data_IF_916580897056
#
_entry.id   IF_916580897056
#
_cell.length_a   1.000
_cell.length_b   1.000
_cell.length_c   1.000
_cell.angle_alpha   90.00
_cell.angle_beta   90.00
_cell.angle_gamma   90.00
#
_symmetry.space_group_name_H-M   'P 1'
#
loop_
_entity.id
_entity.type
_entity.pdbx_description
1 polymer ?
#
# COMPACT_ATOMS: atom_id res chain seq x y z
N UNK A 1 -25.61 -23.76 -27.58
CA UNK A 1 -24.22 -24.73 -27.78
C UNK A 1 -22.94 -23.95 -27.38
N UNK A 2 -22.12 -24.51 -26.62
CA UNK A 2 -21.82 -24.15 -25.11
C UNK A 2 -20.02 -23.45 -26.29
N UNK A 3 -19.26 -22.17 -25.95
CA UNK A 3 -18.72 -21.60 -26.87
C UNK A 3 -17.10 -22.50 -26.17
N UNK A 4 -16.96 -23.68 -26.41
CA UNK A 4 -16.12 -25.00 -25.67
C UNK A 4 -14.63 -24.41 -26.39
N UNK A 5 -14.42 -23.79 -27.45
CA UNK A 5 -12.88 -23.70 -28.24
C UNK A 5 -12.62 -22.10 -27.57
N UNK A 6 -13.51 -21.07 -26.97
CA UNK A 6 -13.20 -19.95 -26.74
C UNK A 6 -12.63 -20.59 -25.65
N UNK A 7 -13.27 -20.99 -24.35
CA UNK A 7 -12.99 -21.79 -23.22
C UNK A 7 -11.58 -22.79 -22.88
N UNK A 8 -11.60 -23.41 -23.85
CA UNK A 8 -10.21 -23.99 -24.05
C UNK A 8 -9.13 -22.95 -24.66
N UNK A 9 -8.82 -21.89 -25.10
CA UNK A 9 -8.30 -20.82 -25.46
C UNK A 9 -7.90 -20.24 -24.43
N UNK A 10 -8.95 -19.79 -23.22
CA UNK A 10 -8.99 -18.93 -22.20
C UNK A 10 -8.33 -19.87 -21.29
N UNK A 11 -8.04 -21.20 -20.84
CA UNK A 11 -7.75 -22.21 -20.11
C UNK A 11 -5.84 -21.88 -20.78
N UNK A 12 -5.56 -21.73 -21.79
CA UNK A 12 -4.63 -22.28 -22.37
C UNK A 12 -3.41 -20.74 -22.01
N UNK A 13 -4.38 -19.70 -21.68
CA UNK A 13 -3.92 -18.17 -21.92
C UNK A 13 -3.26 -18.19 -20.06
N UNK A 14 -4.39 -18.74 -19.32
CA UNK A 14 -4.01 -18.70 -17.88
C UNK A 14 -3.18 -19.32 -17.51
N UNK A 15 -2.75 -20.80 -18.19
CA UNK A 15 -1.64 -21.53 -17.85
C UNK A 15 0.01 -21.13 -18.46
N UNK A 16 -0.19 -20.36 -19.69
CA UNK A 16 0.30 -19.39 -20.10
C UNK A 16 1.31 -17.94 -19.08
N UNK A 17 0.17 -17.80 -18.64
CA UNK A 17 0.67 -16.56 -17.89
C UNK A 17 0.81 -17.12 -16.57
N UNK A 18 0.25 -18.43 -15.71
CA UNK A 18 0.68 -18.56 -14.82
C UNK A 18 2.09 -19.18 -14.73
N UNK A 19 2.79 -19.28 -15.60
CA UNK A 19 4.15 -20.49 -16.12
C UNK A 19 4.99 -18.74 -16.32
N UNK A 20 5.00 -17.86 -17.03
CA UNK A 20 5.25 -16.84 -17.82
C UNK A 20 5.44 -15.76 -17.08
N UNK A 21 4.27 -15.04 -16.30
CA UNK A 21 4.47 -13.56 -15.57
C UNK A 21 4.14 -13.69 -14.28
N UNK A 22 4.45 -14.73 -13.61
CA UNK A 22 4.97 -14.99 -12.11
C UNK A 22 2.98 -14.59 -11.33
N UNK A 23 2.30 -14.83 -11.95
CA UNK A 23 1.17 -13.71 -11.43
C UNK A 23 0.35 -15.17 -10.52
N UNK A 24 -0.38 -14.04 -9.42
CA UNK A 24 -1.62 -15.32 -9.00
C UNK A 24 -2.19 -16.31 -9.34
N UNK A 25 -2.28 -17.57 -8.76
CA UNK A 25 -3.58 -17.99 -9.71
C UNK A 25 -5.14 -17.55 -9.84
N UNK A 26 -5.60 -17.05 -8.81
CA UNK A 26 -6.92 -16.38 -8.28
C UNK A 26 -7.07 -15.41 -9.67
N UNK A 27 -5.69 -14.64 -9.98
CA UNK A 27 -5.75 -13.66 -10.70
C UNK A 27 -6.05 -14.33 -12.39
N UNK A 28 -5.58 -15.28 -12.79
CA UNK A 28 -5.68 -15.47 -13.97
C UNK A 28 -7.32 -16.30 -14.29
N UNK A 29 -8.46 -16.55 -12.97
CA UNK A 29 -9.26 -16.94 -13.22
C UNK A 29 -10.49 -16.33 -13.21
N UNK A 30 -12.21 -16.56 -14.14
CA UNK A 30 -13.33 -16.03 -13.29
C UNK A 30 -13.00 -14.40 -14.05
N UNK A 31 -14.18 -13.89 -13.96
CA UNK A 31 -14.94 -12.62 -14.62
C UNK A 31 -13.65 -11.77 -15.10
N UNK A 32 -12.60 -11.30 -13.77
CA UNK A 32 -11.78 -10.38 -13.65
C UNK A 32 -10.80 -10.44 -14.83
N UNK A 33 -10.18 -11.55 -14.98
CA UNK A 33 -9.29 -11.94 -16.36
C UNK A 33 -10.05 -12.06 -17.26
N UNK A 34 -11.43 -12.85 -17.42
CA UNK A 34 -11.92 -12.86 -19.13
C UNK A 34 -11.79 -10.89 -19.37
N UNK A 35 -12.66 -10.01 -18.15
CA UNK A 35 -12.74 -8.62 -19.00
C UNK A 35 -11.28 -8.10 -19.24
N UNK A 36 -9.97 -8.73 -18.51
CA UNK A 36 -8.93 -8.48 -19.31
C UNK A 36 -8.24 -8.76 -20.81
N UNK A 37 -8.80 -9.97 -21.20
CA UNK A 37 -8.93 -10.21 -22.12
C UNK A 37 -9.40 -9.89 -23.15
N UNK A 38 -10.95 -9.31 -22.64
CA UNK A 38 -11.67 -9.07 -23.91
C UNK A 38 -10.98 -7.74 -23.79
N UNK A 39 -10.85 -7.12 -23.20
CA UNK A 39 -10.21 -5.40 -23.15
C UNK A 39 -8.94 -5.65 -23.94
N UNK A 40 -8.52 -6.24 -24.03
CA UNK A 40 -6.81 -6.56 -25.17
C UNK A 40 -7.27 -7.21 -26.49
N UNK A 41 -8.12 -8.12 -26.50
CA UNK A 41 -9.19 -8.56 -28.05
C UNK A 41 -9.51 -6.96 -28.55
N UNK A 42 -10.44 -6.15 -27.42
CA UNK A 42 -11.12 -4.64 -28.11
C UNK A 42 -10.35 -4.06 -28.48
N UNK A 43 -8.87 -3.94 -27.63
CA UNK A 43 -8.03 -3.04 -27.96
C UNK A 43 -7.09 -3.12 -29.74
N UNK A 44 -6.68 -4.72 -29.61
CA UNK A 44 -6.08 -4.95 -30.79
C UNK A 44 -7.16 -5.17 -31.68
N UNK A 45 -8.13 -4.82 -31.54
CA UNK A 45 -9.60 -5.31 -32.93
C UNK A 45 -9.38 -7.08 -33.37
N UNK A 46 -9.19 -7.88 -32.63
CA UNK A 46 -9.47 -9.08 -32.23
C UNK A 46 -10.16 -9.76 -32.13
N UNK A 47 -11.48 -10.32 -32.69
CA UNK A 47 -12.51 -11.33 -32.38
C UNK A 47 -12.32 -13.17 -31.88
N UNK A 48 -11.54 -13.60 -32.53
CA UNK A 48 -11.27 -14.75 -32.18
C UNK A 48 -10.57 -15.54 -30.91
N UNK A 49 -10.90 -16.02 -29.87
CA UNK A 49 -10.34 -15.86 -28.88
C UNK A 49 -9.16 -16.76 -28.92
N UNK A 50 -9.30 -17.70 -29.70
CA UNK A 50 -7.72 -18.82 -30.15
C UNK A 50 -6.57 -17.70 -30.47
N UNK A 51 -6.89 -16.93 -31.79
CA UNK A 51 -6.18 -16.40 -32.54
C UNK A 51 -5.71 -15.49 -31.23
N UNK A 52 -6.09 -14.74 -30.83
CA UNK A 52 -5.64 -13.79 -29.41
C UNK A 52 -4.62 -14.35 -28.51
N UNK A 53 -4.98 -16.01 -28.60
CA UNK A 53 -4.34 -16.95 -27.39
C UNK A 53 -2.60 -17.32 -28.32
N UNK A 54 -3.40 -17.50 -29.68
CA UNK A 54 -1.63 -17.82 -29.90
C UNK A 54 -0.73 -16.83 -30.18
N UNK A 55 -1.35 -15.30 -30.31
CA UNK A 55 -0.57 -13.83 -30.49
C UNK A 55 -0.02 -14.10 -28.69
N UNK A 56 -0.50 -13.61 -27.75
CA UNK A 56 -0.34 -14.10 -26.90
C UNK A 56 0.94 -14.91 -26.51
N UNK A 57 1.27 -16.01 -26.81
CA UNK A 57 2.13 -16.87 -26.87
C UNK A 57 3.61 -16.89 -27.54
N UNK A 58 2.93 -15.82 -28.81
CA UNK A 58 4.24 -15.38 -30.07
C UNK A 58 5.14 -14.52 -29.47
N UNK A 59 3.91 -13.20 -28.72
CA UNK A 59 4.65 -11.69 -28.92
C UNK A 59 4.83 -11.75 -27.27
N UNK A 60 6.03 -11.64 -26.89
CA UNK A 60 6.40 -11.18 -25.39
C UNK A 60 5.63 -10.08 -25.18
N UNK A 61 5.40 -9.16 -26.04
CA UNK A 61 4.97 -7.59 -25.55
C UNK A 61 3.62 -7.78 -25.09
N UNK A 62 2.92 -8.63 -26.00
CA UNK A 62 1.27 -8.43 -25.65
C UNK A 62 1.39 -9.50 -24.57
N UNK A 63 1.68 -10.36 -24.23
CA UNK A 63 2.52 -11.36 -22.82
C UNK A 63 2.05 -10.45 -21.90
N UNK A 64 2.97 -8.96 -21.74
CA UNK A 64 2.42 -8.79 -20.31
C UNK A 64 2.07 -7.09 -20.53
N UNK A 65 1.54 -6.91 -21.75
CA UNK A 65 0.55 -5.98 -22.02
C UNK A 65 -1.02 -6.69 -21.56
N UNK A 66 -0.85 -8.05 -21.42
CA UNK A 66 -2.37 -8.75 -20.70
C UNK A 66 -2.01 -8.70 -19.33
N UNK A 67 -0.70 -9.33 -19.18
CA UNK A 67 -0.34 -9.54 -17.77
C UNK A 67 -0.52 -7.55 -17.22
N UNK A 68 -0.75 -6.72 -17.70
CA UNK A 68 -0.29 -5.79 -16.86
C UNK A 68 -2.12 -4.94 -16.65
N UNK A 69 -2.80 -5.27 -18.25
CA UNK A 69 -4.31 -4.96 -17.62
C UNK A 69 -4.71 -6.18 -16.47
N UNK A 70 -4.37 -7.17 -16.67
CA UNK A 70 -5.01 -8.18 -15.07
C UNK A 70 -4.02 -7.63 -13.38
N UNK A 71 -3.17 -7.11 -13.70
CA UNK A 71 -2.70 -6.16 -12.67
C UNK A 71 -2.97 -4.76 -12.75
N UNK A 72 -3.91 -4.28 -12.90
CA UNK A 72 -4.71 -3.14 -12.50
C UNK A 72 -3.65 -1.46 -11.91
N UNK A 73 -2.82 -1.19 -12.38
CA UNK A 73 -1.88 -0.41 -12.43
C UNK A 73 -2.62 0.86 -11.49
N UNK A 74 -3.15 1.11 -10.47
CA UNK A 74 -3.40 2.02 -9.77
C UNK A 74 -2.26 2.85 -9.07
N UNK A 75 -2.04 4.50 -9.60
CA UNK A 75 -0.96 4.79 -8.91
C UNK A 75 -1.21 6.28 -8.94
N UNK A 76 -1.16 6.84 -8.20
CA UNK A 76 -1.35 8.56 -7.37
C UNK A 76 -0.27 9.42 -6.93
N UNK A 77 -0.06 10.14 -6.57
CA UNK A 77 0.72 11.64 -6.13
C UNK A 77 0.91 10.78 -4.64
N UNK A 78 1.83 10.71 -3.69
CA UNK A 78 1.75 11.11 -2.06
C UNK A 78 0.77 9.95 -1.56
N UNK A 79 0.71 8.54 -2.23
CA UNK A 79 0.07 7.73 -1.84
C UNK A 79 0.56 6.95 -0.71
N UNK A 80 -0.33 6.77 0.41
CA UNK A 80 0.39 6.09 1.93
C UNK A 80 0.98 7.46 2.40
N UNK A 81 0.74 8.72 2.69
CA UNK A 81 1.23 10.22 2.81
C UNK A 81 2.13 9.86 4.21
N UNK A 82 1.71 9.15 5.33
CA UNK A 82 2.62 9.18 6.34
C UNK A 82 4.29 8.22 6.05
N UNK A 83 4.26 7.36 5.19
CA UNK A 83 5.54 6.90 4.50
C UNK A 83 6.43 8.00 3.88
N UNK A 84 5.82 9.16 3.09
CA UNK A 84 7.10 9.96 2.65
C UNK A 84 7.16 11.03 3.81
N UNK A 85 6.36 11.41 4.62
CA UNK A 85 6.41 12.18 6.13
C UNK A 85 7.65 11.08 6.73
N UNK A 86 7.60 9.93 6.84
CA UNK A 86 9.16 9.48 7.69
C UNK A 86 10.27 9.36 7.07
N UNK A 87 9.75 9.26 5.45
CA UNK A 87 11.10 9.28 4.65
C UNK A 87 11.48 10.59 5.12
N UNK A 88 11.10 11.75 4.50
CA UNK A 88 11.71 12.85 4.90
C UNK A 88 12.35 13.68 6.05
N UNK A 89 11.92 12.91 7.33
CA UNK A 89 12.15 12.91 8.55
C UNK A 89 13.60 12.42 8.63
N UNK A 90 13.59 10.77 7.76
CA UNK A 90 14.81 9.84 7.93
C UNK A 90 15.56 10.52 7.39
N UNK A 91 15.08 11.36 5.95
CA UNK A 91 16.54 11.74 4.64
C UNK A 91 17.18 13.13 5.54
N UNK A 92 16.74 13.93 6.75
CA UNK A 92 16.66 15.47 7.08
C UNK A 92 17.88 14.38 7.73
N UNK A 93 18.02 13.58 8.91
CA UNK A 93 18.69 13.14 9.72
C UNK A 93 19.93 12.43 9.57
N UNK A 94 19.91 11.67 7.81
CA UNK A 94 20.73 11.33 7.20
C UNK A 94 21.81 12.25 6.44
N UNK A 95 21.46 12.66 6.14
CA UNK A 95 22.69 14.16 5.26
C UNK A 95 23.58 14.85 6.57
N UNK A 96 22.95 15.09 8.16
CA UNK A 96 23.87 15.56 8.87
C UNK A 96 24.96 14.80 9.33
N UNK A 97 25.13 13.52 8.72
CA UNK A 97 25.99 12.99 9.09
C UNK A 97 26.45 11.94 7.76
N UNK A 98 26.48 12.65 6.40
CA UNK A 98 26.77 12.09 5.47
C UNK A 98 27.06 12.86 3.91
N UNK A 99 28.11 13.38 4.02
CA UNK A 99 28.35 14.46 2.43
C UNK A 99 28.53 13.53 1.12
N UNK A 100 27.10 12.34 1.05
CA UNK A 100 27.45 11.41 -0.18
C UNK A 100 26.45 11.81 -0.84
N UNK A 101 26.34 10.75 -2.35
CA UNK A 101 25.13 10.52 -2.86
C UNK A 101 23.86 9.26 -2.63
N UNK A 102 22.92 9.77 -2.97
CA UNK A 102 21.89 8.90 -2.66
C UNK A 102 20.78 8.50 -3.78
N UNK A 103 20.85 7.25 -4.11
CA UNK A 103 20.30 5.87 -5.11
C UNK A 103 19.08 5.30 -4.42
N UNK A 104 18.17 5.75 -5.03
CA UNK A 104 16.38 5.45 -4.56
C UNK A 104 16.29 4.35 -5.69
N UNK A 105 15.04 3.88 -5.67
CA UNK A 105 14.69 2.94 -6.28
C UNK A 105 12.89 3.07 -6.35
N UNK A 106 11.97 2.90 -7.23
CA UNK A 106 10.27 2.64 -7.30
C UNK A 106 10.58 1.51 -8.20
N UNK A 107 9.89 0.14 -7.20
CA UNK A 107 9.81 -0.98 -8.07
C UNK A 107 8.51 -1.14 -8.12
N UNK A 108 8.16 -1.96 -9.58
CA UNK A 108 6.32 -1.34 -10.52
C UNK A 108 6.05 -0.32 -10.21
N UNK A 109 6.89 0.68 -10.95
CA UNK A 109 6.22 2.10 -10.77
C UNK A 109 5.12 3.17 -11.53
N UNK A 110 4.73 2.10 -12.41
CA UNK A 110 3.53 2.31 -12.98
C UNK A 110 4.00 3.58 -13.73
N UNK A 111 2.82 4.56 -13.69
CA UNK A 111 3.16 5.98 -14.21
C UNK A 111 3.98 6.82 -13.81
N UNK A 112 5.11 6.20 -13.14
CA UNK A 112 6.41 7.14 -12.34
C UNK A 112 5.99 7.84 -11.26
N UNK A 113 4.82 8.45 -11.24
CA UNK A 113 4.00 9.24 -10.06
C UNK A 113 5.04 9.18 -8.79
N UNK A 114 5.45 7.95 -8.19
CA UNK A 114 5.79 7.39 -7.22
C UNK A 114 7.30 7.83 -6.91
N UNK A 115 8.10 7.60 -8.28
CA UNK A 115 9.34 8.17 -7.91
C UNK A 115 9.53 9.21 -8.14
N UNK A 116 8.75 10.06 -8.49
CA UNK A 116 9.04 12.00 -8.53
C UNK A 116 8.46 12.05 -7.28
N UNK A 117 7.39 11.54 -6.26
CA UNK A 117 7.59 11.77 -4.99
C UNK A 117 9.03 11.00 -4.46
N UNK A 118 9.16 10.28 -4.23
CA UNK A 118 10.77 10.11 -3.72
C UNK A 118 11.68 11.25 -3.97
N UNK A 119 11.87 11.30 -5.17
CA UNK A 119 12.42 12.48 -5.41
C UNK A 119 12.23 14.25 -5.00
N UNK A 120 10.89 14.39 -5.02
CA UNK A 120 10.63 15.63 -4.48
C UNK A 120 11.12 15.76 -2.50
N UNK A 121 10.51 14.08 -2.08
CA UNK A 121 11.18 13.86 -0.88
C UNK A 121 12.33 14.35 -0.24
N UNK A 122 13.61 13.72 -1.14
CA UNK A 122 14.59 14.03 -0.87
C UNK A 122 14.76 15.46 -1.29
N UNK A 123 14.60 16.23 -2.02
CA UNK A 123 14.84 17.76 -2.50
C UNK A 123 14.31 18.42 -1.44
N UNK A 124 13.15 17.80 -0.79
CA UNK A 124 12.38 18.59 0.36
C UNK A 124 13.50 18.40 1.87
N UNK A 125 14.35 17.56 1.36
CA UNK A 125 15.22 16.92 3.11
C UNK A 125 17.07 17.67 2.71
N UNK A 126 16.88 18.46 1.26
CA UNK A 126 17.66 19.16 0.86
C UNK A 126 18.76 18.38 0.40
N UNK A 127 18.36 17.44 -0.40
CA UNK A 127 19.47 16.46 -1.05
C UNK A 127 20.12 17.48 -2.12
N UNK A 128 21.30 17.16 -2.46
CA UNK A 128 21.36 18.01 -3.51
C UNK A 128 21.11 17.06 -5.18
N UNK A 129 20.45 17.87 -6.13
CA UNK A 129 19.79 16.82 -7.35
C UNK A 129 21.13 16.36 -7.63
N UNK A 130 22.35 16.74 -7.88
CA UNK A 130 23.51 16.30 -8.86
C UNK A 130 23.95 14.99 -8.30
N UNK A 131 23.68 15.06 -7.01
CA UNK A 131 24.22 13.37 -5.81
C UNK A 131 22.76 12.53 -6.02
N UNK A 132 21.44 13.00 -6.69
CA UNK A 132 20.41 12.10 -6.25
C UNK A 132 19.81 11.45 -7.35
N UNK A 133 19.82 9.94 -7.60
CA UNK A 133 19.32 9.32 -8.38
C UNK A 133 18.30 8.40 -7.88
N UNK A 134 16.98 8.07 -8.35
CA UNK A 134 15.79 7.45 -8.31
C UNK A 134 15.65 6.71 -9.48
N UNK A 135 15.21 5.29 -9.72
CA UNK A 135 15.60 4.40 -10.83
C UNK A 135 13.79 4.24 -10.37
N UNK A 136 13.02 4.57 -11.70
CA UNK A 136 11.51 4.16 -11.82
C UNK A 136 11.37 3.05 -12.91
N UNK A 137 11.13 1.86 -12.26
CA UNK A 137 11.38 0.35 -12.90
C UNK A 137 9.84 0.04 -13.11
N UNK A 138 9.54 -0.40 -14.29
CA UNK A 138 8.04 -1.23 -14.29
C UNK A 138 8.35 -2.29 -15.60
N UNK A 139 7.80 -3.46 -15.74
CA UNK A 139 7.32 -4.44 -16.86
C UNK A 139 6.55 -3.99 -17.93
N UNK A 140 5.35 -2.68 -17.93
CA UNK A 140 4.73 -2.47 -18.67
C UNK A 140 4.88 -1.15 -19.59
N UNK A 141 5.67 -1.98 -21.03
CA UNK A 141 6.19 -0.73 -21.52
C UNK A 141 5.16 0.38 -21.64
N UNK A 142 3.87 0.23 -21.60
CA UNK A 142 3.03 1.82 -21.85
C UNK A 142 2.91 2.72 -20.55
N UNK A 143 3.23 2.20 -19.81
CA UNK A 143 3.33 2.59 -18.12
C UNK A 143 5.01 3.41 -18.28
N UNK A 144 5.59 2.74 -19.10
CA UNK A 144 6.82 3.54 -19.13
C UNK A 144 7.02 4.64 -19.65
N UNK A 145 6.57 4.49 -20.59
CA UNK A 145 6.05 5.64 -21.88
C UNK A 145 5.41 6.59 -21.39
N UNK A 146 4.47 6.49 -20.46
CA UNK A 146 3.95 7.41 -19.79
C UNK A 146 4.78 8.57 -18.74
N UNK A 147 5.40 7.41 -17.97
CA UNK A 147 6.62 7.78 -17.22
C UNK A 147 7.55 8.56 -17.56
N UNK A 148 8.55 7.97 -18.56
CA UNK A 148 9.37 9.14 -19.96
C UNK A 148 8.62 10.68 -20.13
N UNK A 149 7.59 10.47 -20.85
CA UNK A 149 6.92 12.04 -20.85
C UNK A 149 6.54 12.47 -19.57
N UNK A 150 6.78 11.48 -18.67
CA UNK A 150 6.23 13.16 -17.50
C UNK A 150 5.32 13.59 -17.65
N UNK A 151 4.21 13.33 -18.30
CA UNK A 151 2.84 13.96 -18.74
C UNK A 151 1.72 12.86 -18.01
N UNK A 152 1.19 13.13 -16.39
CA UNK A 152 0.17 12.90 -15.97
C UNK A 152 -1.07 13.77 -15.89
N UNK A 153 -2.07 13.26 -15.78
CA UNK A 153 -3.54 14.28 -15.60
C UNK A 153 -3.79 13.78 -14.28
N UNK A 154 -4.69 14.80 -14.27
CA UNK A 154 -5.05 15.09 -12.95
C UNK A 154 -5.39 13.88 -12.07
N UNK A 155 -6.22 12.84 -12.87
CA UNK A 155 -6.33 11.21 -12.35
C UNK A 155 -5.47 10.86 -11.51
N UNK A 156 -4.39 11.41 -11.34
CA UNK A 156 -3.16 10.82 -10.48
C UNK A 156 -3.33 11.65 -9.39
N UNK A 157 -4.06 12.54 -9.01
CA UNK A 157 -4.35 13.34 -7.62
C UNK A 157 -5.68 13.23 -7.01
N UNK A 158 -5.14 12.38 -5.99
CA UNK A 158 -6.36 12.51 -5.10
C UNK A 158 -6.78 12.94 -3.50
N UNK A 159 -5.00 13.86 -3.63
CA UNK A 159 -4.92 15.07 -2.69
C UNK A 159 -3.78 16.08 -3.25
N UNK A 160 -3.99 17.17 -2.39
CA UNK A 160 -3.40 18.12 -2.35
C UNK A 160 -1.47 17.47 -2.25
N UNK A 161 -0.58 17.86 -2.59
CA UNK A 161 0.87 17.49 -2.26
C UNK A 161 0.51 18.13 -0.51
N UNK A 162 1.75 17.43 0.20
CA UNK A 162 2.22 18.06 0.70
C UNK A 162 2.86 19.50 0.51
N UNK A 163 2.63 20.40 1.73
CA UNK A 163 3.50 21.64 1.58
C UNK A 163 4.94 21.52 0.93
N UNK A 164 5.40 21.11 1.95
CA UNK A 164 7.31 20.45 1.28
C UNK A 164 7.31 20.31 0.26
N UNK A 165 6.47 19.49 -0.56
CA UNK A 165 6.87 19.26 -2.38
C UNK A 165 6.34 20.37 -3.12
N UNK A 166 5.27 21.06 -2.42
CA UNK A 166 4.90 22.54 -3.28
C UNK A 166 6.11 22.86 -4.29
N UNK A 167 7.03 23.10 -3.99
CA UNK A 167 8.08 23.95 -5.06
C UNK A 167 8.72 22.80 -6.47
N UNK A 168 8.23 21.68 -5.80
CA UNK A 168 9.13 20.50 -7.18
C UNK A 168 8.32 19.63 -7.52
N UNK A 169 6.54 19.66 -6.72
CA UNK A 169 5.26 19.33 -8.03
C UNK A 169 4.26 20.19 -7.78
N UNK A 170 3.78 20.28 -9.21
CA UNK A 170 2.46 21.50 -8.67
C UNK A 170 1.20 20.40 -9.57
N UNK A 171 0.04 20.52 -9.35
CA UNK A 171 -0.96 19.86 -9.09
C UNK A 171 -2.43 20.59 -9.51
N UNK A 172 -2.24 22.14 -9.46
CA UNK A 172 -3.30 22.73 -9.79
C UNK A 172 -3.49 22.57 -11.26
N UNK A 173 -2.90 22.23 -12.34
CA UNK A 173 -3.63 22.53 -13.72
C UNK A 173 -4.05 21.53 -14.26
N UNK A 174 -4.21 21.27 -15.33
CA UNK A 174 -5.05 19.59 -16.17
C UNK A 174 -3.81 18.43 -16.08
N UNK A 175 -2.61 18.54 -16.03
CA UNK A 175 -1.77 17.97 -15.64
C UNK A 175 -0.82 17.64 -14.11
N UNK A 176 -0.28 17.03 -14.09
CA UNK A 176 1.17 17.35 -13.06
C UNK A 176 2.24 17.72 -13.48
N UNK A 177 2.90 18.93 -12.93
CA UNK A 177 3.93 19.78 -13.74
C UNK A 177 5.35 19.44 -12.38
N UNK A 178 6.42 18.73 -12.88
CA UNK A 178 7.27 18.49 -12.66
C UNK A 178 8.59 19.58 -12.52
N UNK A 179 8.70 19.94 -11.60
CA UNK A 179 10.07 21.01 -11.55
C UNK A 179 11.31 20.15 -12.16
N UNK A 180 12.28 20.70 -12.96
CA UNK A 180 13.61 20.91 -13.26
C UNK A 180 14.58 19.61 -12.68
N UNK A 181 14.49 20.04 -11.34
CA UNK A 181 15.64 18.98 -10.33
C UNK A 181 14.70 18.07 -10.24
N UNK A 182 13.69 17.92 -10.20
CA UNK A 182 12.82 16.35 -9.79
C UNK A 182 13.45 15.57 -11.20
N UNK A 183 12.79 15.92 -12.50
CA UNK A 183 13.38 15.34 -13.95
C UNK A 183 14.06 14.90 -13.94
N UNK A 184 15.49 15.71 -13.37
CA UNK A 184 17.27 15.65 -13.38
C UNK A 184 17.29 14.49 -12.53
N UNK A 185 16.49 13.95 -11.74
CA UNK A 185 16.75 12.58 -10.38
C UNK A 185 16.51 11.47 -10.94
N UNK A 186 15.38 11.38 -11.58
CA UNK A 186 14.71 10.48 -12.22
C UNK A 186 15.34 9.55 -13.14
N UNK A 187 15.15 8.10 -13.44
CA UNK A 187 15.95 7.43 -14.47
C UNK A 187 14.90 6.26 -14.33
N UNK A 188 14.27 6.66 -15.45
CA UNK A 188 12.88 5.84 -15.57
C UNK A 188 13.75 4.70 -17.10
N UNK A 189 13.17 3.07 -16.50
CA UNK A 189 13.43 2.28 -17.07
C UNK A 189 12.99 0.80 -17.29
N UNK A 190 12.48 0.46 -18.50
CA UNK A 190 11.87 -0.51 -18.34
C UNK A 190 12.39 -2.28 -18.02
N UNK A 191 11.55 -2.77 -17.10
CA UNK A 191 12.63 -3.74 -16.45
C UNK A 191 11.98 -5.02 -15.72
N UNK A 192 11.68 -6.54 -15.87
CA UNK A 192 11.13 -7.17 -14.69
C UNK A 192 11.67 -7.17 -13.91
N UNK A 193 11.44 -7.03 -12.42
CA UNK A 193 12.25 -7.18 -11.21
C UNK A 193 13.01 -8.53 -11.12
N UNK A 194 11.48 -9.63 -11.72
CA UNK A 194 12.28 -11.27 -11.25
C UNK A 194 12.56 -11.91 -12.03
N UNK A 195 13.28 -11.58 -13.03
CA UNK A 195 13.89 -12.07 -14.21
C UNK A 195 15.32 -11.07 -13.86
N UNK A 196 15.34 -9.63 -13.85
CA UNK A 196 16.54 -8.88 -14.29
C UNK A 196 17.47 -9.23 -12.42
N UNK A 197 18.25 -10.00 -12.48
CA UNK A 197 18.85 -9.96 -11.08
C UNK A 197 19.71 -8.66 -10.81
N UNK A 198 20.54 -8.11 -11.74
CA UNK A 198 21.43 -7.14 -11.40
C UNK A 198 21.16 -6.16 -12.48
N UNK A 199 19.76 -5.33 -11.56
CA UNK A 199 18.78 -4.13 -12.17
C UNK A 199 20.05 -3.03 -11.93
N UNK A 200 21.07 -2.95 -10.35
CA UNK A 200 21.43 -2.00 -9.48
C UNK A 200 22.65 -2.41 -10.03
N UNK A 201 23.55 -1.06 -9.86
CA UNK A 201 25.29 -1.76 -9.96
C UNK A 201 25.85 -0.83 -8.43
N UNK A 202 25.02 -0.07 -8.00
CA UNK A 202 25.31 0.39 -6.74
C UNK A 202 24.00 0.11 -5.37
N UNK A 203 24.09 -0.13 -4.49
CA UNK A 203 23.41 -0.51 -2.91
C UNK A 203 22.27 0.55 -3.29
N UNK A 204 21.24 0.11 -2.74
CA UNK A 204 19.89 1.50 -2.75
C UNK A 204 19.64 1.77 -1.38
N UNK A 205 19.83 3.08 -1.38
CA UNK A 205 19.35 3.45 0.10
C UNK A 205 18.00 3.64 0.29
N UNK A 206 17.09 3.96 -0.30
CA UNK A 206 15.45 3.97 -0.58
C UNK A 206 14.93 2.77 -1.62
N UNK A 207 14.23 2.32 -0.91
CA UNK A 207 13.62 1.29 -2.01
C UNK A 207 12.04 1.19 -1.71
N UNK A 208 11.39 1.15 -2.56
CA UNK A 208 9.84 1.53 -2.79
C UNK A 208 9.17 0.03 -3.33
N UNK A 209 8.80 -0.63 -3.20
CA UNK A 209 8.00 -2.06 -3.53
C UNK A 209 6.73 -2.25 -3.09
N UNK A 210 5.59 -1.46 -3.62
CA UNK A 210 4.38 -0.77 -3.29
C UNK A 210 3.27 -1.36 -3.98
N UNK A 211 2.25 -2.38 -3.85
CA UNK A 211 1.49 -2.67 -4.56
C UNK A 211 2.08 -3.31 -5.53
N UNK A 212 2.42 -4.48 -5.34
CA UNK A 212 3.41 -5.28 -6.59
C UNK A 212 3.26 -6.01 -5.96
N UNK A 213 3.85 -7.32 -4.48
CA UNK A 213 3.75 -8.58 -4.34
C UNK A 213 2.09 -8.56 -3.58
N UNK A 214 1.30 -8.35 -3.67
CA UNK A 214 -0.26 -8.40 -4.28
C UNK A 214 -0.56 -9.36 -5.06
N UNK A 215 0.41 -9.05 -6.29
CA UNK A 215 -0.19 -9.92 -7.70
C UNK A 215 0.59 -10.59 -8.37
N UNK A 216 2.02 -11.08 -7.28
CA UNK A 216 2.50 -12.18 -7.04
C UNK A 216 2.47 -13.49 -6.53
N UNK A 217 2.59 -14.68 -7.19
CA UNK A 217 2.74 -15.94 -6.64
C UNK A 217 3.15 -16.01 -5.46
N UNK A 218 3.33 -16.92 -4.48
CA UNK A 218 4.27 -17.35 -3.51
C UNK A 218 5.49 -17.34 -3.98
N UNK A 219 5.99 -18.37 -4.66
CA UNK A 219 7.37 -18.43 -5.17
C UNK A 219 8.05 -17.04 -5.82
N UNK A 220 7.43 -16.30 -6.58
CA UNK A 220 7.91 -14.80 -6.98
C UNK A 220 8.03 -13.89 -5.90
N UNK A 221 7.38 -14.19 -5.06
CA UNK A 221 7.23 -13.11 -3.65
C UNK A 221 8.65 -13.37 -2.86
N UNK A 222 8.76 -14.71 -2.40
CA UNK A 222 10.02 -14.94 -2.03
C UNK A 222 11.09 -14.87 -2.75
N UNK A 223 11.42 -14.92 -3.86
CA UNK A 223 12.13 -14.07 -4.95
C UNK A 223 12.74 -12.68 -5.12
N UNK A 224 11.81 -12.21 -4.65
CA UNK A 224 12.02 -10.37 -4.88
C UNK A 224 11.89 -10.05 -3.79
N UNK A 225 11.58 -10.51 -2.96
CA UNK A 225 12.10 -10.47 -1.03
C UNK A 225 13.63 -10.59 -1.41
N UNK A 226 14.02 -11.97 -1.66
CA UNK A 226 15.41 -11.75 -1.14
C UNK A 226 16.62 -10.97 -2.51
N UNK A 227 16.08 -11.07 -3.55
CA UNK A 227 16.70 -9.50 -4.83
C UNK A 227 16.14 -8.70 -3.80
N UNK A 228 15.58 -8.20 -2.85
CA UNK A 228 15.07 -6.46 -2.51
C UNK A 228 16.04 -6.38 -1.12
N UNK A 229 16.36 -8.16 -0.47
CA UNK A 229 17.68 -8.03 0.03
C UNK A 229 19.02 -7.61 -0.31
N UNK A 230 19.06 -8.35 -1.37
CA UNK A 230 20.53 -8.01 -2.04
C UNK A 230 20.77 -6.09 -2.29
N UNK A 231 19.69 -5.91 -2.76
CA UNK A 231 19.96 -4.41 -3.48
C UNK A 231 19.86 -3.29 -2.52
N UNK A 232 18.92 -3.76 -1.39
CA UNK A 232 18.73 -2.45 -0.47
C UNK A 232 20.32 -2.49 0.29
N UNK A 233 20.84 -1.43 0.93
CA UNK A 233 21.95 -1.22 1.69
C UNK A 233 22.47 -1.25 2.90
N UNK A 234 22.94 -1.34 3.46
CA UNK A 234 23.22 -1.82 5.28
C UNK A 234 22.19 -1.16 6.18
N UNK A 235 22.22 0.25 5.93
CA UNK A 235 21.43 1.61 6.74
C UNK A 235 20.13 1.72 5.02
N UNK A 236 19.58 0.71 4.56
CA UNK A 236 18.78 1.70 3.54
C UNK A 236 17.04 1.01 4.25
N UNK A 237 16.28 1.96 3.34
CA UNK A 237 15.21 1.76 3.91
C UNK A 237 14.03 0.88 2.90
N UNK A 238 13.38 0.20 2.87
CA UNK A 238 12.19 -0.38 2.72
C UNK A 238 10.95 0.14 2.48
N UNK A 239 9.93 0.30 1.56
CA UNK A 239 8.64 0.69 1.93
C UNK A 239 7.92 -0.35 0.76
N UNK A 240 6.90 -0.75 2.03
CA UNK A 240 5.77 -1.37 0.97
C UNK A 240 4.22 -0.97 1.09
N UNK A 241 3.33 -1.57 0.04
CA UNK A 241 2.14 -0.90 0.39
C UNK A 241 1.61 -2.16 1.62
N UNK A 242 0.39 -1.61 2.16
CA UNK A 242 -0.84 -2.04 3.17
C UNK A 242 -1.07 -3.28 3.01
N UNK A 243 -0.64 -4.18 1.93
CA UNK A 243 -1.78 -5.01 1.20
C UNK A 243 -0.21 -5.89 1.25
N UNK A 244 0.83 -5.52 0.89
CA UNK A 244 2.06 -6.60 0.89
C UNK A 244 2.44 -6.95 1.69
N UNK A 245 2.20 -8.29 1.58
CA UNK A 245 1.95 -9.47 2.67
C UNK A 245 3.99 -10.11 2.24
N UNK A 246 4.94 -9.70 2.82
CA UNK A 246 5.73 -10.26 3.14
C UNK A 246 6.55 -10.97 4.32
N UNK A 247 6.82 -12.26 4.38
CA UNK A 247 7.67 -12.69 4.99
C UNK A 247 8.59 -12.05 5.49
N UNK A 248 8.96 -11.20 6.59
CA UNK A 248 9.68 -10.56 7.37
C UNK A 248 10.99 -11.16 8.09
N UNK A 249 10.26 -11.96 8.48
CA UNK A 249 10.73 -12.95 9.76
C UNK A 249 12.30 -12.98 10.14
N UNK A 250 13.01 -13.31 8.52
CA UNK A 250 14.41 -13.82 8.95
C UNK A 250 15.28 -12.21 8.30
N UNK A 251 14.57 -11.39 7.21
CA UNK A 251 15.25 -10.37 6.39
C UNK A 251 15.49 -9.02 6.86
N UNK A 252 14.08 -9.06 6.99
CA UNK A 252 13.66 -7.47 7.53
C UNK A 252 13.05 -7.13 8.60
N UNK A 253 12.79 -6.00 9.20
CA UNK A 253 12.26 -5.42 10.25
C UNK A 253 12.09 -4.14 10.08
N UNK A 254 10.54 -3.98 10.78
CA UNK A 254 9.91 -2.60 11.18
C UNK A 254 10.82 -1.71 11.32
N UNK A 255 10.46 -0.34 11.07
CA UNK A 255 11.06 1.13 11.80
C UNK A 255 10.06 1.73 11.23
N UNK A 256 10.21 2.79 12.63
CA UNK A 256 9.55 4.11 12.40
C UNK A 256 7.32 3.99 12.97
N UNK A 257 6.91 4.85 12.33
CA UNK A 257 5.43 4.07 12.66
C UNK A 257 5.00 3.26 11.55
N UNK A 258 3.86 2.35 12.22
CA UNK A 258 3.38 1.01 11.76
C UNK A 258 2.88 1.52 10.74
N UNK A 259 2.21 2.93 10.19
CA UNK A 259 1.43 3.23 8.73
C UNK A 259 1.97 4.04 8.05
N UNK A 260 3.85 3.89 8.37
CA UNK A 260 4.85 4.32 7.38
C UNK A 260 5.18 3.15 6.35
N UNK A 261 4.87 1.70 7.20
CA UNK A 261 4.90 0.61 5.90
C UNK A 261 6.75 -0.01 5.58
N UNK A 262 7.75 0.75 6.61
CA UNK A 262 8.96 1.11 6.45
C UNK A 262 9.59 0.06 7.25
N UNK A 263 10.79 -0.69 6.75
CA UNK A 263 11.16 -1.83 6.87
C UNK A 263 12.74 -1.49 6.34
N UNK A 264 13.71 -2.52 7.63
CA UNK A 264 14.99 -2.42 6.98
C UNK A 264 15.79 -3.75 7.13
N UNK A 265 17.06 -3.70 6.52
CA UNK A 265 17.58 -5.46 6.92
C UNK A 265 18.04 -5.19 9.00
N UNK A 266 17.14 -6.78 9.46
CA UNK A 266 17.35 -6.90 10.43
C UNK A 266 19.18 -7.22 11.02
N UNK A 267 19.22 -6.53 11.87
CA UNK A 267 20.49 -6.11 12.48
C UNK A 267 20.89 -8.01 13.52
N UNK A 268 21.65 -8.35 12.76
CA UNK A 268 22.13 -9.65 13.30
C UNK A 268 22.55 -9.43 14.75
N UNK A 269 22.45 -10.01 16.07
CA UNK A 269 21.93 -9.88 17.20
C UNK A 269 23.59 -9.69 17.99
N UNK A 270 24.30 -9.68 17.13
CA UNK A 270 25.67 -10.09 16.96
C UNK A 270 26.58 -8.57 17.64
N UNK A 271 26.17 -7.37 17.00
CA UNK A 271 26.88 -6.36 16.70
C UNK A 271 26.27 -5.21 17.73
N UNK A 272 25.02 -5.78 18.63
CA UNK A 272 24.81 -4.24 19.94
C UNK A 272 25.36 -4.95 21.48
N UNK A 273 25.89 -5.74 21.63
CA UNK A 273 26.04 -6.76 22.77
C UNK A 273 28.13 -5.89 23.22
N UNK A 274 28.41 -5.51 21.67
CA UNK A 274 30.10 -4.93 21.70
C UNK A 274 29.84 -2.96 22.04
N UNK A 275 28.88 -2.60 22.67
CA UNK A 275 28.42 -1.32 22.26
C UNK A 275 27.73 -0.34 23.62
N UNK A 276 27.45 -1.21 24.36
CA UNK A 276 27.13 -0.93 25.66
C UNK A 276 27.32 -1.63 27.01
N UNK A 277 28.40 -1.69 27.39
CA UNK A 277 29.42 -1.69 28.56
C UNK A 277 30.12 -0.51 28.95
N UNK A 278 29.74 0.90 28.97
CA UNK A 278 30.54 2.04 29.44
C UNK A 278 29.19 3.12 29.22
N UNK A 279 28.32 2.94 30.73
CA UNK A 279 27.99 4.26 30.86
C UNK A 279 26.29 4.23 32.40
N UNK A 280 26.91 3.93 32.98
CA UNK A 280 26.22 3.97 34.39
C UNK A 280 25.38 5.31 34.79
N UNK A 281 23.94 5.82 34.45
CA UNK A 281 24.23 6.86 35.44
C UNK A 281 22.79 6.55 35.92
N UNK A 282 22.61 6.65 37.35
CA UNK A 282 21.68 7.28 38.44
C UNK A 282 20.46 7.39 37.85
N UNK A 283 19.56 6.48 38.38
CA UNK A 283 18.43 7.83 38.13
C UNK A 283 18.28 8.07 40.17
N UNK A 284 17.87 8.96 40.24
CA UNK A 284 17.06 9.81 41.79
C UNK A 284 15.82 10.87 41.49
N UNK A 285 14.89 9.35 41.73
CA UNK A 285 13.53 9.87 42.12
C UNK A 285 12.94 11.32 42.65
N UNK A 286 12.55 11.91 41.37
CA UNK A 286 11.72 12.91 42.21
C UNK A 286 10.47 12.78 42.25
N UNK A 287 9.14 13.05 43.02
CA UNK A 287 8.11 13.35 43.60
C UNK A 287 7.27 14.46 43.02
N UNK A 288 6.14 13.88 42.17
CA UNK A 288 5.29 15.04 41.51
C UNK A 288 4.47 16.13 42.52
N UNK A 289 4.59 16.92 42.01
CA UNK A 289 3.82 18.66 43.24
C UNK A 289 2.86 19.02 41.83
N UNK A 290 1.48 18.95 42.20
CA UNK A 290 -0.11 19.57 41.72
C UNK A 290 0.31 21.28 41.80
N UNK A 291 -0.15 21.55 40.40
CA UNK A 291 -0.47 22.98 41.00
C UNK A 291 -1.07 23.96 39.23
N UNK A 292 -2.48 23.99 39.48
CA UNK A 292 -3.03 25.37 38.32
C UNK A 292 -2.86 25.21 37.33
N UNK A 293 -4.47 24.91 36.82
CA UNK A 293 -5.27 25.52 35.37
C UNK A 293 -5.17 26.67 35.34
N UNK A 294 -5.27 27.17 33.72
CA UNK A 294 -6.09 28.30 33.81
C UNK A 294 -7.02 28.31 32.86
N UNK A 295 -8.17 28.45 33.37
CA UNK A 295 -9.37 28.81 32.46
C UNK A 295 -9.41 29.67 31.25
N UNK A 296 -10.16 29.14 30.14
CA UNK A 296 -10.42 29.96 29.10
C UNK A 296 -11.52 29.33 28.30
N UNK A 297 -12.29 31.05 28.11
CA UNK A 297 -13.71 30.18 27.90
C UNK A 297 -14.72 29.88 26.13
N UNK A 298 -15.38 29.01 26.29
CA UNK A 298 -15.89 28.13 25.34
C UNK A 298 -16.23 29.16 24.14
N UNK A 299 -15.51 29.23 22.97
CA UNK A 299 -16.08 29.93 21.56
C UNK A 299 -17.02 28.86 21.27
N UNK A 300 -18.39 30.18 20.98
CA UNK A 300 -19.58 29.37 20.15
C UNK A 300 -19.15 29.29 19.00
N UNK A 301 -19.31 27.85 18.99
CA UNK A 301 -19.29 27.09 17.07
C UNK A 301 -20.88 27.22 17.01
N UNK A 302 -21.01 27.85 16.00
CA UNK A 302 -22.44 28.01 15.16
C UNK A 302 -22.38 26.60 14.41
N UNK A 303 -23.46 26.02 14.60
CA UNK A 303 -23.56 24.89 13.85
C UNK A 303 -23.54 25.08 12.41
N UNK A 304 -23.29 24.71 11.67
CA UNK A 304 -23.31 24.99 10.16
C UNK A 304 -23.76 23.27 10.19
N UNK A 305 -24.96 23.35 9.60
CA UNK A 305 -25.77 22.19 9.31
C UNK A 305 -25.64 20.79 9.51
N UNK A 306 -26.40 20.41 10.48
CA UNK A 306 -26.23 19.15 10.88
C UNK A 306 -27.37 18.18 10.16
N UNK A 307 -28.21 18.41 9.67
CA UNK A 307 -29.52 18.23 9.70
C UNK A 307 -29.42 17.37 7.65
N UNK A 308 -28.47 17.67 7.67
CA UNK A 308 -28.35 17.01 6.14
C UNK A 308 -27.66 15.87 6.33
N UNK A 309 -26.61 15.83 7.23
CA UNK A 309 -25.62 14.74 6.97
C UNK A 309 -26.16 13.88 8.12
N UNK A 310 -27.09 14.12 8.78
CA UNK A 310 -27.72 12.95 9.70
C UNK A 310 -29.19 12.29 8.49
N UNK A 311 -29.34 13.34 7.48
CA UNK A 311 -30.49 12.35 6.91
C UNK A 311 -29.57 11.63 5.97
N UNK A 312 -28.38 11.70 5.31
CA UNK A 312 -27.46 10.96 4.68
C UNK A 312 -27.14 9.60 5.23
N UNK A 313 -26.56 9.94 6.33
CA UNK A 313 -26.66 8.44 7.75
C UNK A 313 -27.66 7.37 7.70
N UNK A 314 -28.91 8.21 8.13
CA UNK A 314 -30.20 7.44 7.93
C UNK A 314 -30.57 6.42 7.20
N UNK A 315 -29.94 7.40 5.43
CA UNK A 315 -30.42 6.69 4.73
C UNK A 315 -29.38 5.42 4.06
N UNK A 316 -28.43 5.85 4.52
CA UNK A 316 -26.92 4.88 4.56
C UNK A 316 -27.24 3.45 5.28
N UNK A 317 -27.61 3.94 6.38
CA UNK A 317 -28.17 2.87 7.01
C UNK A 317 -29.32 1.99 6.74
N UNK A 318 -30.55 2.34 6.29
CA UNK A 318 -31.64 1.83 5.78
C UNK A 318 -30.84 1.10 4.58
N UNK A 319 -30.30 1.49 3.35
CA UNK A 319 -29.64 0.55 2.14
C UNK A 319 -28.94 -0.25 3.17
N UNK A 320 -28.12 -0.19 3.75
CA UNK A 320 -27.03 -1.22 4.24
C UNK A 320 -27.24 -2.28 5.05
N UNK A 321 -29.10 -2.05 6.05
CA UNK A 321 -29.69 -2.72 6.28
C UNK A 321 -30.60 -3.74 5.24
N UNK A 322 -31.08 -2.97 3.89
CA UNK A 322 -31.67 -3.86 3.24
C UNK A 322 -31.19 -4.58 2.48
N UNK A 323 -29.90 -4.44 1.93
CA UNK A 323 -29.26 -4.83 1.45
C UNK A 323 -28.53 -6.84 2.02
N UNK A 324 -28.22 -6.65 3.27
CA UNK A 324 -27.66 -7.51 4.29
C UNK A 324 -29.41 -8.40 4.52
N UNK A 325 -30.50 -7.70 4.57
CA UNK A 325 -31.75 -8.39 4.20
C UNK A 325 -32.09 -9.37 3.33
N UNK A 326 -31.86 -9.10 2.17
CA UNK A 326 -31.73 -9.56 1.03
C UNK A 326 -30.12 -10.48 0.68
N UNK A 327 -29.30 -10.79 1.47
CA UNK A 327 -28.14 -11.27 1.36
C UNK A 327 -26.90 -10.56 0.48
N UNK A 328 -27.25 -9.61 0.32
CA UNK A 328 -26.10 -9.00 -0.92
C UNK A 328 -25.24 -8.33 -0.06
N UNK A 329 -24.19 -9.20 0.35
CA UNK A 329 -23.75 -8.57 1.32
C UNK A 329 -21.89 -7.70 0.29
N UNK A 330 -22.20 -8.40 -0.66
CA UNK A 330 -20.90 -7.50 -1.57
C UNK A 330 -21.39 -6.57 -1.96
N UNK A 331 -22.55 -5.67 -2.11
CA UNK A 331 -23.02 -4.72 -2.30
C UNK A 331 -23.41 -4.09 -0.90
N UNK A 332 -23.38 -4.22 0.29
CA UNK A 332 -23.38 -3.67 1.68
C UNK A 332 -22.23 -3.48 1.58
N UNK A 333 -20.67 -4.18 1.45
CA UNK A 333 -19.71 -3.58 2.09
C UNK A 333 -19.14 -2.25 0.69
N UNK A 334 -19.65 -2.81 -0.36
CA UNK A 334 -18.93 -1.70 -0.91
C UNK A 334 -19.67 0.02 -0.52
N UNK A 335 -21.18 -0.40 -0.19
CA UNK A 335 -21.50 1.08 0.20
C UNK A 335 -21.31 1.49 1.70
N UNK A 336 -20.64 0.76 2.53
CA UNK A 336 -20.16 1.16 3.57
C UNK A 336 -18.52 1.64 3.59
N UNK A 337 -17.93 0.53 2.27
CA UNK A 337 -16.35 1.25 2.72
C UNK A 337 -16.55 2.60 1.59
N UNK A 338 -17.36 2.56 0.52
CA UNK A 338 -17.63 4.05 0.35
C UNK A 338 -17.72 5.20 1.17
N UNK A 339 -18.70 4.89 2.16
CA UNK A 339 -19.27 6.14 3.49
C UNK A 339 -17.36 6.29 4.37
N UNK A 340 -17.19 4.84 4.72
CA UNK A 340 -15.62 4.82 5.74
C UNK A 340 -14.35 5.74 4.91
N UNK A 341 -14.46 5.86 3.67
CA UNK A 341 -13.55 6.81 2.78
C UNK A 341 -13.70 8.61 3.37
N UNK A 342 -15.08 8.66 3.14
CA UNK A 342 -15.62 9.91 3.68
C UNK A 342 -15.47 10.08 5.15
N UNK A 343 -15.68 8.84 6.01
CA UNK A 343 -15.53 9.24 7.56
C UNK A 343 -14.95 7.90 7.93
N UNK A 344 -13.48 7.60 7.85
CA UNK A 344 -12.67 6.88 8.05
C UNK A 344 -12.29 6.57 9.75
N UNK A 345 -12.90 7.88 10.56
CA UNK A 345 -12.66 7.42 11.91
C UNK A 345 -14.17 7.27 12.67
N UNK A 346 -14.98 6.99 11.81
CA UNK A 346 -16.77 6.38 12.10
C UNK A 346 -16.79 5.21 12.89
N UNK A 347 -16.95 5.09 14.16
CA UNK A 347 -16.77 3.22 15.05
C UNK A 347 -18.23 2.68 14.13
N UNK A 348 -18.81 3.28 13.87
CA UNK A 348 -20.62 2.45 13.82
C UNK A 348 -20.28 1.84 12.21
N UNK A 349 -19.86 2.48 11.30
CA UNK A 349 -19.64 2.38 10.19
C UNK A 349 -18.50 1.10 10.28
N UNK A 350 -17.31 1.52 10.82
CA UNK A 350 -16.38 0.30 10.98
C UNK A 350 -16.84 -1.30 11.21
N UNK A 351 -17.34 -1.13 13.08
CA UNK A 351 -17.97 -2.24 13.07
C UNK A 351 -19.22 -3.06 12.08
N UNK A 352 -20.13 -1.87 11.14
CA UNK A 352 -20.97 -2.92 10.18
C UNK A 352 -20.32 -3.13 9.16
N UNK A 353 -19.24 -2.73 8.63
CA UNK A 353 -18.24 -3.34 7.08
C UNK A 353 -17.72 -4.73 7.84
N UNK A 354 -16.65 -4.45 9.80
CA UNK A 354 -16.43 -5.58 10.03
C UNK A 354 -17.82 -6.69 10.23
N UNK A 355 -19.15 -6.65 11.06
CA UNK A 355 -19.61 -7.49 10.70
C UNK A 355 -20.24 -8.24 9.44
N UNK A 356 -19.97 -6.99 8.31
CA UNK A 356 -20.54 -8.00 6.73
C UNK A 356 -19.35 -8.63 6.34
N UNK A 357 -18.26 -8.72 6.73
CA UNK A 357 -17.09 -9.57 6.72
C UNK A 357 -17.35 -10.84 7.30
N UNK A 358 -17.45 -10.56 8.37
CA UNK A 358 -17.60 -11.89 9.07
C UNK A 358 -18.99 -12.74 9.23
N UNK A 359 -19.71 -11.91 8.04
CA UNK A 359 -20.86 -13.15 7.71
C UNK A 359 -20.52 -13.65 6.72
N UNK A 360 -19.74 -12.68 5.53
CA UNK A 360 -19.58 -13.31 4.26
C UNK A 360 -17.97 -14.55 5.03
N UNK A 361 -17.65 -14.78 5.95
CA UNK A 361 -16.43 -15.79 6.64
C UNK A 361 -14.95 -15.23 5.94
N UNK A 362 -15.18 -14.13 5.84
CA UNK A 362 -13.87 -13.36 5.55
C UNK A 362 -12.88 -13.05 6.57
N UNK A 363 -12.73 -13.95 7.53
CA UNK A 363 -12.70 -13.96 8.62
C UNK A 363 -11.20 -12.94 9.21
N UNK A 364 -10.28 -12.44 8.21
CA UNK A 364 -8.94 -11.63 8.05
C UNK A 364 -9.47 -10.39 7.71
N UNK A 365 -10.46 -9.71 7.23
CA UNK A 365 -10.96 -8.49 6.63
C UNK A 365 -11.71 -8.20 7.87
N UNK A 366 -12.65 -8.76 8.39
CA UNK A 366 -13.41 -8.74 9.90
C UNK A 366 -12.51 -8.40 10.81
N UNK A 367 -11.46 -9.08 11.14
CA UNK A 367 -10.46 -9.12 11.92
C UNK A 367 -9.91 -7.28 11.80
N UNK A 368 -8.96 -7.19 11.20
CA UNK A 368 -8.55 -6.10 10.20
C UNK A 368 -9.61 -5.09 10.55
N UNK A 369 -11.07 -5.03 10.42
CA UNK A 369 -12.29 -3.92 10.32
C UNK A 369 -12.06 -3.43 12.50
N UNK A 370 -12.25 -4.56 13.25
CA UNK A 370 -12.71 -4.65 14.34
C UNK A 370 -11.05 -3.59 15.07
N UNK A 371 -10.02 -4.58 14.51
CA UNK A 371 -8.84 -4.15 15.02
C UNK A 371 -8.98 -1.87 14.84
N UNK A 372 -9.76 -2.00 13.39
CA UNK A 372 -9.44 -0.36 13.61
C UNK A 372 -10.85 0.42 14.74
N UNK A 373 -11.61 -0.40 15.01
CA UNK A 373 -12.53 0.05 15.68
C UNK A 373 -12.19 -0.15 17.14
N UNK A 374 -11.12 -1.30 17.79
CA UNK A 374 -10.47 -1.14 19.39
C UNK A 374 -9.18 0.03 19.24
N UNK A 375 -9.17 0.53 17.78
CA UNK A 375 -7.63 1.76 18.36
C UNK A 375 -8.53 2.92 18.00
N UNK A 376 -9.65 2.84 17.67
CA UNK A 376 -10.61 4.58 17.62
C UNK A 376 -11.00 4.47 19.19
N UNK A 377 -11.54 3.71 19.81
CA UNK A 377 -11.97 3.13 20.95
C UNK A 377 -11.57 1.87 21.78
N UNK A 378 -10.36 2.13 22.26
CA UNK A 378 -9.68 1.32 23.15
C UNK A 378 -10.59 0.56 24.09
N UNK A 379 -11.58 0.82 24.80
CA UNK A 379 -13.03 0.03 25.47
C UNK A 379 -13.98 -0.41 24.73
N UNK A 380 -13.82 -0.63 23.42
CA UNK A 380 -14.93 -1.20 23.07
C UNK A 380 -15.58 -2.54 22.96
N UNK A 381 -15.86 -2.90 23.68
CA UNK A 381 -16.21 -4.17 24.07
C UNK A 381 -16.86 -5.30 23.52
N UNK A 382 -17.86 -5.04 22.57
CA UNK A 382 -18.40 -5.41 21.40
C UNK A 382 -17.55 -6.13 20.38
N UNK A 383 -16.19 -4.95 20.35
CA UNK A 383 -15.16 -5.07 19.19
C UNK A 383 -14.02 -6.43 19.77
N UNK A 384 -13.87 -6.38 21.18
CA UNK A 384 -12.65 -6.83 21.69
C UNK A 384 -13.75 -8.11 21.59
N UNK A 385 -14.76 -8.59 22.10
CA UNK A 385 -15.63 -9.67 22.41
C UNK A 385 -15.12 -10.82 20.84
N UNK A 386 -15.49 -9.58 19.47
CA UNK A 386 -15.56 -9.92 18.29
C UNK A 386 -13.88 -10.33 17.97
N UNK A 387 -13.07 -9.48 18.28
CA UNK A 387 -11.35 -9.96 17.80
C UNK A 387 -10.78 -10.98 18.49
N UNK A 388 -12.05 -11.30 19.45
CA UNK A 388 -11.25 -13.10 20.53
C UNK A 388 -11.72 -13.60 19.66
N UNK A 389 -13.08 -13.66 19.46
CA UNK A 389 -13.56 -14.86 18.69
C UNK A 389 -13.01 -15.22 16.94
N UNK A 390 -12.76 -14.12 16.53
CA UNK A 390 -11.79 -14.40 15.02
C UNK A 390 -10.63 -14.81 15.43
N UNK A 391 -9.90 -14.15 16.18
CA UNK A 391 -8.76 -14.61 16.31
C UNK A 391 -8.81 -16.25 16.88
N UNK A 392 -9.42 -16.63 17.37
CA UNK A 392 -9.57 -18.23 17.80
C UNK A 392 -10.15 -18.69 16.28
N UNK A 393 -10.77 -18.50 16.02
CA UNK A 393 -11.47 -19.28 14.59
C UNK A 393 -9.89 -19.15 13.72
N UNK A 394 -9.12 -18.15 13.47
CA UNK A 394 -8.10 -18.16 12.71
C UNK A 394 -6.57 -18.63 13.35
N UNK A 395 -7.13 -19.51 14.69
CA UNK A 395 -6.06 -20.12 15.24
C UNK A 395 -4.72 -19.38 16.19
N UNK A 396 -4.89 -18.37 16.22
CA UNK A 396 -4.46 -17.47 16.85
C UNK A 396 -5.02 -17.11 18.58
N UNK A 397 -4.41 -18.75 19.57
CA UNK A 397 -4.55 -18.29 20.25
C UNK A 397 -4.57 -17.12 21.75
N UNK A 398 -2.96 -16.98 21.48
CA UNK A 398 -2.71 -16.10 22.22
C UNK A 398 -2.74 -14.58 21.91
N UNK A 399 -3.53 -14.42 21.07
CA UNK A 399 -4.14 -13.25 20.53
C UNK A 399 -5.72 -13.14 20.74
N UNK A 400 -6.12 -13.89 21.11
CA UNK A 400 -7.87 -14.07 21.54
C UNK A 400 -7.90 -14.04 23.10
N UNK A 401 -6.78 -14.68 23.89
CA UNK A 401 -6.25 -14.56 25.06
C UNK A 401 -6.43 -13.02 25.64
N UNK A 402 -5.51 -12.53 25.01
CA UNK A 402 -5.76 -11.02 25.09
C UNK A 402 -6.32 -10.31 25.22
N UNK A 403 -7.25 -10.04 24.10
CA UNK A 403 -8.62 -9.66 24.12
C UNK A 403 -9.19 -9.91 25.23
N UNK A 404 -9.64 -11.49 25.51
CA UNK A 404 -10.70 -11.92 26.63
C UNK A 404 -10.32 -11.45 27.98
N UNK A 405 -9.00 -11.32 28.33
CA UNK A 405 -8.08 -10.83 29.45
C UNK A 405 -8.27 -9.24 29.42
N UNK A 406 -8.93 -8.41 28.30
CA UNK A 406 -8.87 -6.75 27.68
C UNK A 406 -10.20 -6.88 28.44
N UNK A 407 -10.87 -7.46 27.66
CA UNK A 407 -12.45 -7.57 28.08
C UNK A 407 -12.76 -7.46 29.67
N UNK A 408 -12.30 -8.81 30.12
CA UNK A 408 -12.43 -8.94 31.20
C UNK A 408 -12.51 -7.52 32.50
N UNK A 409 -11.50 -7.25 32.33
CA UNK A 409 -11.26 -6.16 33.01
C UNK A 409 -11.97 -4.60 32.92
N UNK A 410 -12.67 -4.73 32.02
CA UNK A 410 -13.35 -3.85 31.22
C UNK A 410 -14.82 -3.70 32.35
N UNK A 411 -14.99 -5.11 32.40
CA UNK A 411 -16.05 -5.81 33.06
C UNK A 411 -16.10 -5.87 34.84
N UNK A 412 -15.03 -6.06 34.90
CA UNK A 412 -14.88 -6.19 36.37
C UNK A 412 -14.65 -3.90 36.80
#
# INVERSE_FOLDING_TARGET
MTDAPGQQAIAALSQLLAKRASLMPALLEGPGFASAVRMRMSFLGVTDTAAYAARVASEERELRSLASEISVPETWLFRYPLSYEFLLEHLRNRRSVAGGSLVCASLGCATGVEAWCIAACALAAGWDPQSLVVHAIDRNPDAIETAEDGRVGRGSVRSEPPSWASPWIKSDGPQVELSSAVRSCVRVRSGDILIDGDLFDQPIGVLFCRNVLIYLDPAARMLLRDRMAKWLAPEGILFLGHADGMDRGILFERVGPAAAFALQHRQSVTEAAAKTTDAAIRIDSVVPRSGATPTRAPGRVVPLSSGRADLDRAALRARVASLIQCGEFAQAASCVESAIVQLPSDIELLETIAGIYSAQNSLARAHRAYVRVVYLDPNHGPALLALAELSASLGRMDESDRFRARLKRLTD
#
